data_IF_759284683386
#
_entry.id   IF_759284683386
#
_cell.length_a   1.000
_cell.length_b   1.000
_cell.length_c   1.000
_cell.angle_alpha   90.00
_cell.angle_beta   90.00
_cell.angle_gamma   90.00
#
_symmetry.space_group_name_H-M   'P 1'
#
loop_
_entity.id
_entity.type
_entity.pdbx_description
1 polymer ?
#
# COMPACT_ATOMS: atom_id res chain seq x y z
N UNK A 1 -4.05 24.41 -4.44
CA UNK A 1 -3.57 23.45 -4.94
C UNK A 1 -4.02 22.05 -4.39
N UNK A 2 -3.49 21.86 -2.89
CA UNK A 2 -3.73 20.77 -2.65
C UNK A 2 -4.77 20.28 -2.51
N UNK A 3 -6.21 20.42 -3.00
CA UNK A 3 -7.34 19.84 -2.83
C UNK A 3 -7.18 18.98 -3.68
N UNK A 4 -6.75 18.89 -4.72
CA UNK A 4 -6.57 17.89 -5.54
C UNK A 4 -6.06 16.19 -5.51
N UNK A 5 -4.97 16.30 -4.17
CA UNK A 5 -4.72 15.25 -3.42
C UNK A 5 -5.74 14.13 -3.61
N UNK A 6 -6.97 14.36 -3.01
CA UNK A 6 -7.89 13.17 -2.81
C UNK A 6 -9.10 13.37 -4.22
N UNK A 7 -8.58 14.01 -5.18
CA UNK A 7 -9.19 13.04 -6.61
C UNK A 7 -9.58 11.82 -6.51
N UNK A 8 -10.09 10.96 -7.09
CA UNK A 8 -10.37 9.64 -7.36
C UNK A 8 -8.53 9.02 -7.36
N UNK A 9 -9.06 8.12 -6.34
CA UNK A 9 -7.65 7.31 -6.63
C UNK A 9 -7.76 6.04 -6.92
N UNK A 10 -7.56 5.31 -7.77
CA UNK A 10 -7.62 3.84 -7.67
C UNK A 10 -6.58 3.14 -7.37
N UNK A 11 -6.60 1.79 -6.71
CA UNK A 11 -5.55 1.30 -6.27
C UNK A 11 -5.63 -0.38 -7.20
N UNK A 12 -4.61 -0.96 -7.55
CA UNK A 12 -4.77 -2.34 -7.84
C UNK A 12 -4.21 -2.93 -7.56
N UNK A 13 -4.20 -3.94 -6.63
CA UNK A 13 -3.43 -4.54 -5.95
C UNK A 13 -3.41 -6.46 -6.94
N UNK A 14 -2.93 -7.03 -6.82
CA UNK A 14 -2.48 -8.34 -6.88
C UNK A 14 -1.53 -8.82 -6.11
N UNK A 15 -1.72 -9.63 -5.39
CA UNK A 15 -1.33 -10.31 -4.70
C UNK A 15 -1.68 -11.94 -4.61
N UNK A 16 -0.37 -12.54 -4.87
CA UNK A 16 -0.39 -13.86 -5.46
C UNK A 16 -0.35 -14.89 -3.89
N UNK A 17 -0.92 -15.66 -3.48
CA UNK A 17 -0.79 -16.73 -2.86
C UNK A 17 -1.20 -15.78 -1.23
N UNK A 18 -2.16 -14.91 -1.35
CA UNK A 18 -2.53 -14.37 -0.17
C UNK A 18 -2.76 -14.98 0.78
N UNK A 19 -3.00 -16.71 0.24
CA UNK A 19 -3.57 -17.11 1.63
C UNK A 19 -2.96 -17.88 2.44
N UNK A 20 -1.66 -17.48 2.64
CA UNK A 20 -0.73 -18.81 2.91
C UNK A 20 0.41 -17.85 3.74
N UNK A 21 0.85 -18.29 4.80
CA UNK A 21 1.67 -17.15 5.59
C UNK A 21 3.21 -17.66 4.31
N UNK A 22 4.05 -16.58 4.71
CA UNK A 22 5.58 -17.06 4.41
C UNK A 22 5.69 -15.86 3.11
N UNK A 23 6.84 -15.88 2.66
CA UNK A 23 6.97 -14.71 1.60
C UNK A 23 6.47 -14.54 0.50
N UNK A 24 5.56 -13.68 -0.16
CA UNK A 24 4.85 -13.40 -1.15
C UNK A 24 5.94 -12.22 -1.89
N UNK A 25 5.69 -11.83 -3.71
CA UNK A 25 5.61 -10.84 -4.20
C UNK A 25 3.90 -9.75 -4.39
N UNK A 26 4.27 -8.79 -4.72
CA UNK A 26 3.29 -7.82 -4.69
C UNK A 26 3.50 -6.83 -5.33
N UNK A 27 2.30 -6.25 -6.45
CA UNK A 27 2.68 -5.49 -7.55
C UNK A 27 1.37 -4.91 -7.16
N UNK A 28 1.64 -3.24 -7.25
CA UNK A 28 0.59 -2.78 -7.04
C UNK A 28 0.71 -1.17 -7.82
N UNK A 29 -0.29 -0.77 -8.08
CA UNK A 29 -0.10 0.05 -8.78
C UNK A 29 -1.46 1.48 -8.46
N UNK A 30 -1.05 2.26 -7.89
CA UNK A 30 -1.62 3.94 -7.38
C UNK A 30 -1.76 4.74 -8.25
N UNK A 31 -3.21 5.22 -8.73
CA UNK A 31 -2.93 6.26 -9.45
C UNK A 31 -3.81 7.14 -9.22
N UNK A 32 -3.57 8.45 -9.66
CA UNK A 32 -4.49 9.79 -9.04
C UNK A 32 -4.84 10.11 -9.88
N UNK A 33 -6.14 11.05 -10.04
CA UNK A 33 -6.43 12.12 -11.55
C UNK A 33 -6.97 13.07 -10.64
N UNK A 34 -7.07 14.17 -11.05
CA UNK A 34 -7.92 15.90 -10.76
C UNK A 34 -8.52 15.94 -11.72
N UNK A 35 -10.38 15.54 -10.79
CA UNK A 35 -10.99 15.81 -12.50
C UNK A 35 -10.47 14.74 -13.14
N UNK A 36 -10.93 15.03 -14.70
CA UNK A 36 -10.48 14.01 -15.59
C UNK A 36 -9.02 14.17 -16.04
N UNK A 37 -7.83 14.77 -15.22
CA UNK A 37 -6.70 14.84 -15.45
C UNK A 37 -5.50 13.98 -14.97
N UNK A 38 -5.61 13.05 -15.78
CA UNK A 38 -4.02 12.34 -14.38
C UNK A 38 -3.08 12.86 -14.20
N UNK A 39 -3.10 12.54 -12.89
CA UNK A 39 -1.55 13.55 -12.18
C UNK A 39 -0.82 12.57 -11.79
N UNK A 40 -0.57 11.35 -11.27
CA UNK A 40 0.89 10.73 -11.18
C UNK A 40 0.31 9.21 -10.87
N UNK A 41 1.20 8.18 -10.56
CA UNK A 41 0.90 6.81 -10.76
C UNK A 41 2.14 6.04 -9.63
N UNK A 42 2.30 5.51 -8.60
CA UNK A 42 2.96 4.84 -8.24
C UNK A 42 3.36 3.53 -8.60
N UNK A 43 3.55 2.46 -8.82
CA UNK A 43 3.65 1.45 -9.10
C UNK A 43 4.76 0.72 -8.27
N UNK A 44 4.63 -0.40 -7.36
CA UNK A 44 5.28 -0.89 -6.41
C UNK A 44 5.39 -2.58 -6.55
N UNK A 45 6.87 -2.87 -6.87
CA UNK A 45 7.45 -3.91 -6.82
C UNK A 45 7.82 -4.64 -5.71
N UNK A 46 7.23 -5.28 -5.12
CA UNK A 46 7.60 -5.77 -3.46
C UNK A 46 7.85 -7.11 -3.46
N UNK A 47 9.16 -7.50 -2.17
CA UNK A 47 8.94 -9.08 -2.31
C UNK A 47 8.29 -8.68 -0.33
N UNK A 48 8.04 -9.67 0.26
CA UNK A 48 7.22 -9.28 1.42
C UNK A 48 7.62 -10.94 2.29
N UNK A 49 6.68 -10.58 3.37
CA UNK A 49 6.45 -11.67 4.24
C UNK A 49 5.17 -11.55 5.13
N UNK A 50 5.06 -12.50 5.09
CA UNK A 50 3.03 -12.42 6.07
C UNK A 50 3.40 -13.40 6.98
N UNK A 51 2.70 -13.54 8.19
CA UNK A 51 2.51 -14.59 8.88
C UNK A 51 1.04 -14.41 10.22
N UNK A 52 0.94 -15.15 10.87
CA UNK A 52 0.45 -15.39 11.42
C UNK A 52 0.73 -14.62 13.17
N UNK A 53 -0.43 -14.24 14.12
CA UNK A 53 0.23 -14.10 14.98
C UNK A 53 -1.07 -14.36 16.36
N UNK A 54 -0.93 -15.69 16.55
CA UNK A 54 -1.79 -16.76 17.29
C UNK A 54 -3.14 -17.08 15.86
N UNK A 55 -4.23 -17.02 16.58
CA UNK A 55 -5.16 -17.35 15.94
C UNK A 55 -6.03 -16.40 15.84
N UNK A 56 -6.04 -15.44 16.09
CA UNK A 56 -6.85 -13.64 15.35
C UNK A 56 -6.19 -12.92 14.74
N UNK A 57 -4.89 -13.05 14.42
CA UNK A 57 -4.05 -11.85 13.96
C UNK A 57 -3.21 -12.26 13.03
N UNK A 58 -2.56 -11.14 12.23
CA UNK A 58 -2.00 -11.41 11.24
C UNK A 58 -1.03 -10.10 11.11
N UNK A 59 0.16 -10.11 10.73
CA UNK A 59 1.09 -9.14 9.81
C UNK A 59 2.34 -9.28 8.76
N UNK A 60 2.06 -8.34 8.27
CA UNK A 60 2.84 -8.30 6.84
C UNK A 60 3.93 -7.55 6.72
N UNK A 61 4.88 -7.49 6.15
CA UNK A 61 6.15 -6.83 6.19
C UNK A 61 6.58 -6.35 4.41
N UNK A 62 6.58 -5.52 3.53
CA UNK A 62 7.09 -5.64 2.22
C UNK A 62 8.25 -4.94 1.71
N UNK A 63 8.60 -5.15 1.24
CA UNK A 63 9.69 -3.29 0.29
C UNK A 63 10.17 -3.83 -0.82
N UNK A 64 10.62 -2.99 -1.81
CA UNK A 64 10.73 -3.10 -2.79
C UNK A 64 11.05 -1.88 -3.76
N UNK A 65 11.40 -1.69 -5.08
CA UNK A 65 11.21 -0.64 -5.99
C UNK A 65 10.09 -0.19 -5.98
N UNK A 66 9.68 1.29 -6.26
CA UNK A 66 8.74 2.15 -6.80
C UNK A 66 9.19 3.26 -7.72
N UNK A 67 8.21 2.82 -8.84
CA UNK A 67 8.20 3.39 -10.27
C UNK A 67 7.18 4.40 -9.82
N UNK A 68 7.73 6.01 -9.78
CA UNK A 68 6.98 7.19 -9.59
C UNK A 68 6.51 7.60 -10.96
N UNK A 69 5.57 8.16 -11.67
CA UNK A 69 5.67 8.72 -12.51
C UNK A 69 4.30 9.77 -12.70
N UNK A 70 4.96 11.12 -12.54
CA UNK A 70 4.18 12.17 -12.79
C UNK A 70 3.73 12.59 -13.76
N UNK A 71 2.75 13.16 -14.12
CA UNK A 71 2.64 13.82 -15.22
C UNK A 71 3.61 14.99 -15.74
N UNK A 72 3.68 14.90 -16.74
CA UNK A 72 4.82 16.03 -17.49
C UNK A 72 6.31 15.83 -16.94
N UNK A 73 6.77 15.08 -15.92
CA UNK A 73 7.77 14.12 -15.65
C UNK A 73 8.53 13.13 -16.46
N UNK A 74 9.84 13.03 -15.65
CA UNK A 74 10.44 11.43 -16.02
C UNK A 74 9.92 11.22 -15.07
N UNK A 75 9.42 9.49 -15.60
CA UNK A 75 9.46 8.36 -14.07
C UNK A 75 10.61 8.07 -13.54
N UNK A 76 10.62 7.97 -12.46
CA UNK A 76 11.50 7.98 -11.39
C UNK A 76 11.37 6.60 -10.27
N UNK A 77 12.62 5.99 -10.10
CA UNK A 77 12.89 5.03 -9.01
C UNK A 77 12.96 5.53 -8.04
N UNK A 78 12.31 5.11 -7.26
CA UNK A 78 12.41 4.82 -5.65
C UNK A 78 12.62 3.77 -5.01
N UNK A 79 12.07 3.80 -3.83
CA UNK A 79 12.08 2.70 -2.81
C UNK A 79 11.08 2.30 -1.91
N UNK A 80 10.59 1.62 -1.82
CA UNK A 80 8.89 1.54 -0.96
C UNK A 80 8.73 0.64 -0.18
N UNK A 81 8.06 0.64 0.88
CA UNK A 81 7.91 -0.43 2.21
C UNK A 81 6.88 -0.14 2.31
N UNK A 82 5.65 -1.06 3.21
CA UNK A 82 4.73 -0.93 4.56
C UNK A 82 5.19 -2.38 5.07
N UNK A 83 4.12 -1.80 6.36
CA UNK A 83 4.14 -2.85 7.06
C UNK A 83 2.84 -2.77 7.67
N UNK A 84 2.20 -3.67 8.08
CA UNK A 84 0.60 -3.57 8.84
C UNK A 84 0.12 -4.93 9.60
N UNK A 85 -0.56 -4.74 10.08
CA UNK A 85 -1.08 -5.85 11.32
C UNK A 85 -2.49 -6.04 11.57
N UNK A 86 -2.85 -6.91 11.38
CA UNK A 86 -4.44 -7.09 11.43
C UNK A 86 -5.20 -7.78 12.55
N UNK A 87 -6.10 -7.67 13.44
CA UNK A 87 -6.43 -8.50 14.65
C UNK A 87 -8.08 -8.64 14.22
N UNK A 88 -8.76 -9.78 14.70
CA UNK A 88 -10.34 -10.18 14.21
C UNK A 88 -10.59 -9.82 15.76
N UNK A 89 -11.53 -8.94 15.61
CA UNK A 89 -11.93 -8.55 17.01
C UNK A 89 -13.10 -9.46 17.20
N UNK A 90 -13.79 -9.94 16.18
CA UNK A 90 -15.01 -10.60 16.24
C UNK A 90 -14.81 -11.33 14.71
N UNK A 91 -15.91 -12.30 14.83
CA UNK A 91 -15.42 -13.07 13.16
C UNK A 91 -16.48 -12.18 11.85
N UNK A 92 -16.67 -11.01 12.13
CA UNK A 92 -17.16 -9.85 11.43
C UNK A 92 -16.29 -8.87 11.84
N UNK A 93 -15.59 -8.54 12.45
CA UNK A 93 -14.98 -7.12 13.11
C UNK A 93 -13.32 -7.60 12.79
N UNK A 94 -12.76 -6.42 12.04
CA UNK A 94 -11.41 -6.84 12.01
C UNK A 94 -10.65 -5.31 11.96
N UNK A 95 -10.02 -5.41 13.01
CA UNK A 95 -9.25 -3.92 13.38
C UNK A 95 -7.57 -3.70 12.59
N UNK A 96 -7.43 -3.16 11.78
CA UNK A 96 -6.09 -3.32 11.33
C UNK A 96 -5.35 -1.89 10.84
N UNK A 97 -4.08 -1.85 11.05
CA UNK A 97 -3.32 -0.57 10.87
C UNK A 97 -1.83 -1.11 10.15
N UNK A 98 -1.31 -0.17 9.39
CA UNK A 98 -0.31 -0.59 8.22
C UNK A 98 0.87 1.21 8.21
N UNK A 99 1.90 0.96 8.33
CA UNK A 99 2.74 1.97 7.91
C UNK A 99 3.38 2.27 6.85
N UNK A 100 4.05 2.98 6.32
CA UNK A 100 4.56 2.95 5.16
C UNK A 100 5.27 3.95 4.78
N UNK A 101 6.76 3.44 3.61
CA UNK A 101 7.10 4.90 3.56
C UNK A 101 7.64 4.68 2.37
N UNK A 102 8.10 5.83 1.36
CA UNK A 102 8.64 5.96 0.00
C UNK A 102 9.73 7.23 0.17
N UNK A 103 10.39 6.27 -0.64
CA UNK A 103 11.88 7.96 -0.21
C UNK A 103 12.02 8.46 -1.54
N UNK A 104 12.63 9.61 -1.59
CA UNK A 104 12.83 10.82 -2.71
C UNK A 104 13.88 11.42 -2.64
N UNK A 105 14.33 12.38 -3.50
CA UNK A 105 15.19 12.36 -3.33
C UNK A 105 15.79 13.48 -2.39
N UNK A 106 15.08 14.00 -1.88
CA UNK A 106 15.42 15.23 -1.08
C UNK A 106 15.07 14.57 0.46
N UNK A 107 13.71 14.28 0.47
CA UNK A 107 12.87 13.58 1.98
C UNK A 107 12.31 12.13 1.51
N UNK A 108 11.95 11.18 2.83
CA UNK A 108 11.49 10.17 2.95
C UNK A 108 10.35 10.69 3.20
N UNK A 109 9.05 10.56 2.49
CA UNK A 109 7.63 10.33 2.93
C UNK A 109 7.12 9.24 3.57
N UNK A 110 6.63 9.33 4.77
CA UNK A 110 5.92 8.26 5.77
C UNK A 110 4.23 8.47 5.27
N UNK A 111 3.75 6.84 5.71
CA UNK A 111 2.20 7.31 5.66
C UNK A 111 1.72 5.66 6.89
N UNK A 112 0.60 6.24 7.31
CA UNK A 112 0.35 5.43 8.54
C UNK A 112 -1.55 5.49 7.71
N UNK A 113 -1.92 4.10 8.30
CA UNK A 113 -3.18 3.80 7.56
C UNK A 113 -4.18 2.94 8.76
N UNK A 114 -5.38 3.11 9.76
CA UNK A 114 -5.91 2.62 10.68
C UNK A 114 -7.38 2.27 10.16
N UNK A 115 -7.88 1.30 10.62
CA UNK A 115 -9.26 0.97 9.80
C UNK A 115 -9.71 0.23 10.61
N UNK A 116 -10.82 0.13 10.35
CA UNK A 116 -11.89 -1.51 11.30
C UNK A 116 -12.87 -2.02 9.84
N UNK A 117 -12.63 -3.20 9.31
CA UNK A 117 -13.17 -3.58 8.76
C UNK A 117 -14.59 -4.43 9.03
N UNK A 118 -15.34 -4.43 8.54
CA UNK A 118 -17.24 -5.04 9.26
C UNK A 118 -17.54 -5.70 7.77
N UNK A 119 -17.17 -7.38 8.16
CA UNK A 119 -18.02 -8.21 7.28
C UNK A 119 -19.10 -8.79 7.53
N UNK A 120 -20.24 -8.73 6.44
CA UNK A 120 -21.71 -9.46 6.42
C UNK A 120 -21.85 -10.61 6.16
#
# INVERSE_FOLDING_TARGET
MFKSVFAATAALSMSAGAAFAGPYVNVETNAGWVGDDYSAAVTDLHVGFEGAIGEDAGYYVQAGPALVAIDGEETETEFSGKAGVGVDLTEQVNLYGEISFLTGEDDTNYGTKIGVKYSF
#
